data_IF_479271543168
#
_entry.id   IF_479271543168
#
_cell.length_a   1.000
_cell.length_b   1.000
_cell.length_c   1.000
_cell.angle_alpha   90.00
_cell.angle_beta   90.00
_cell.angle_gamma   90.00
#
_symmetry.space_group_name_H-M   'P 1'
#
loop_
_entity.id
_entity.type
_entity.pdbx_description
1 polymer ?
#
# COMPACT_ATOMS: atom_id res chain seq x y z
N UNK A 1 6.67 -13.76 -5.38
CA UNK A 1 6.73 -13.54 -3.71
C UNK A 1 5.64 -14.16 -3.37
N UNK A 2 5.01 -15.71 -3.97
CA UNK A 2 4.35 -16.56 -3.58
C UNK A 2 5.17 -17.93 -2.69
N UNK A 3 6.69 -17.90 -3.29
CA UNK A 3 7.04 -19.47 -2.69
C UNK A 3 7.42 -19.72 -1.46
N UNK A 4 7.01 -18.26 -0.63
CA UNK A 4 7.37 -19.18 0.57
C UNK A 4 5.95 -19.44 1.80
N UNK A 5 4.50 -19.06 0.77
CA UNK A 5 3.24 -19.35 1.10
C UNK A 5 2.88 -20.57 0.54
N UNK A 6 3.39 -20.79 -0.79
CA UNK A 6 3.03 -21.55 -1.23
C UNK A 6 3.44 -22.74 -1.88
N UNK A 7 3.29 -24.55 -1.16
CA UNK A 7 4.17 -25.06 -1.59
C UNK A 7 4.56 -25.54 -2.96
N UNK A 8 3.05 -25.43 -3.88
CA UNK A 8 3.49 -25.90 -5.03
C UNK A 8 4.16 -25.30 -6.23
N UNK A 9 4.61 -23.52 -5.50
CA UNK A 9 5.22 -22.18 -6.41
C UNK A 9 6.44 -22.65 -5.82
N UNK A 10 7.03 -22.57 -4.22
CA UNK A 10 8.03 -23.20 -3.91
C UNK A 10 9.15 -24.26 -4.80
N UNK A 11 8.42 -25.68 -5.13
CA UNK A 11 8.90 -26.41 -5.43
C UNK A 11 9.15 -26.50 -6.90
N UNK A 12 8.16 -25.45 -7.63
CA UNK A 12 8.20 -25.33 -9.07
C UNK A 12 9.47 -23.98 -9.28
N UNK A 13 9.61 -23.28 -8.64
CA UNK A 13 10.76 -22.31 -8.53
C UNK A 13 12.06 -22.85 -8.31
N UNK A 14 11.99 -23.78 -6.69
CA UNK A 14 13.67 -24.21 -6.78
C UNK A 14 13.44 -25.54 -7.78
N UNK A 15 12.88 -26.00 -8.74
CA UNK A 15 13.49 -26.78 -9.66
C UNK A 15 13.77 -25.71 -10.83
N UNK A 16 12.95 -24.71 -11.67
CA UNK A 16 13.75 -23.87 -12.06
C UNK A 16 15.42 -23.43 -11.88
N UNK A 17 14.83 -22.84 -10.98
CA UNK A 17 16.42 -22.43 -10.35
C UNK A 17 17.69 -23.42 -10.04
N UNK A 18 17.40 -24.39 -10.14
CA UNK A 18 18.55 -25.76 -10.19
C UNK A 18 18.78 -25.77 -11.61
N UNK A 19 17.83 -25.75 -12.55
CA UNK A 19 17.82 -26.44 -13.99
C UNK A 19 17.66 -25.83 -15.00
N UNK A 20 17.88 -24.14 -14.93
CA UNK A 20 17.85 -23.25 -16.13
C UNK A 20 18.73 -21.99 -15.36
N UNK A 21 19.64 -21.73 -16.72
CA UNK A 21 19.76 -20.16 -16.78
C UNK A 21 19.07 -19.41 -16.84
N UNK A 22 18.94 -18.40 -15.91
CA UNK A 22 18.02 -17.30 -14.97
C UNK A 22 18.32 -16.40 -16.12
N UNK A 23 17.79 -15.65 -16.34
CA UNK A 23 18.22 -14.19 -17.02
C UNK A 23 17.54 -12.95 -15.62
N UNK A 24 19.03 -12.86 -15.00
CA UNK A 24 18.92 -12.08 -13.43
C UNK A 24 18.12 -10.58 -13.89
N UNK A 25 18.86 -10.25 -14.65
CA UNK A 25 18.86 -8.72 -15.35
C UNK A 25 17.34 -7.94 -15.49
N UNK A 26 16.65 -9.28 -16.64
CA UNK A 26 14.95 -9.20 -16.70
C UNK A 26 14.08 -9.24 -15.37
N UNK A 27 14.76 -9.85 -14.07
CA UNK A 27 14.39 -10.86 -13.12
C UNK A 27 14.17 -8.96 -12.64
N UNK A 28 15.25 -8.21 -12.24
CA UNK A 28 15.48 -7.18 -11.64
C UNK A 28 14.68 -5.82 -12.29
N UNK A 29 14.89 -6.00 -13.66
CA UNK A 29 13.73 -5.04 -14.32
C UNK A 29 12.56 -5.27 -14.07
N UNK A 30 12.11 -6.37 -14.22
CA UNK A 30 10.70 -6.69 -13.95
C UNK A 30 10.24 -6.25 -12.15
N UNK A 31 11.21 -6.69 -11.61
CA UNK A 31 10.64 -6.45 -10.11
C UNK A 31 10.87 -5.38 -9.65
N UNK A 32 11.87 -4.29 -9.71
CA UNK A 32 11.63 -2.77 -9.82
C UNK A 32 10.82 -1.76 -10.12
N UNK A 33 10.62 -2.02 -11.88
CA UNK A 33 9.20 -1.38 -12.38
C UNK A 33 7.78 -1.91 -11.78
N UNK A 34 7.93 -2.66 -10.45
CA UNK A 34 6.77 -3.05 -10.56
C UNK A 34 6.73 -3.25 -8.79
N UNK A 35 7.79 -2.69 -8.10
CA UNK A 35 7.90 -1.90 -6.72
C UNK A 35 7.68 -3.13 -5.93
N UNK A 36 8.50 -4.41 -6.31
CA UNK A 36 8.53 -5.91 -5.46
C UNK A 36 9.73 -6.30 -5.60
N UNK A 37 10.82 -5.66 -5.88
CA UNK A 37 12.40 -6.29 -5.39
C UNK A 37 12.48 -6.72 -4.08
N UNK A 38 12.22 -5.73 -3.07
CA UNK A 38 12.19 -5.96 -1.38
C UNK A 38 11.51 -7.15 -1.25
N UNK A 39 10.58 -7.18 -1.91
CA UNK A 39 9.32 -8.32 -1.36
C UNK A 39 9.86 -9.69 -2.09
N UNK A 40 10.42 -9.64 -3.27
CA UNK A 40 11.02 -10.82 -3.79
C UNK A 40 12.34 -11.23 -2.98
N UNK A 41 13.18 -10.39 -2.67
CA UNK A 41 14.33 -10.86 -1.40
C UNK A 41 13.65 -11.44 -0.09
N UNK A 42 13.13 -10.91 0.71
CA UNK A 42 12.08 -11.07 1.91
C UNK A 42 11.55 -12.64 1.77
N UNK A 43 11.40 -12.77 0.90
CA UNK A 43 10.21 -14.35 0.25
C UNK A 43 11.73 -15.67 0.00
N UNK A 44 12.53 -14.86 -0.85
CA UNK A 44 13.79 -16.08 -1.57
C UNK A 44 14.34 -16.25 -0.18
N UNK A 45 14.45 -15.35 0.66
CA UNK A 45 15.53 -15.02 2.28
C UNK A 45 14.15 -16.45 3.08
N UNK A 46 13.32 -16.04 3.55
CA UNK A 46 12.48 -17.20 4.43
C UNK A 46 12.50 -18.87 3.24
N UNK A 47 12.63 -18.76 2.07
CA UNK A 47 12.52 -19.98 1.57
C UNK A 47 14.24 -20.63 1.49
N UNK A 48 14.89 -19.85 2.26
CA UNK A 48 15.81 -20.20 1.44
C UNK A 48 16.24 -20.66 0.00
N UNK A 49 16.30 -19.64 -0.53
CA UNK A 49 16.53 -19.66 -1.84
C UNK A 49 18.12 -19.16 -2.50
N UNK A 50 18.22 -18.03 -1.45
CA UNK A 50 19.52 -17.06 -1.81
C UNK A 50 20.38 -17.90 -1.95
N UNK A 51 21.00 -19.03 -2.19
CA UNK A 51 21.88 -19.75 -2.51
C UNK A 51 21.73 -20.13 -3.72
N UNK A 52 20.99 -19.76 -4.45
CA UNK A 52 20.80 -20.12 -5.76
C UNK A 52 21.04 -18.92 -6.61
N UNK A 53 21.23 -17.76 -6.02
CA UNK A 53 21.57 -16.72 -6.76
C UNK A 53 22.89 -15.78 -7.05
N UNK A 54 22.93 -15.49 -8.09
CA UNK A 54 24.74 -14.58 -7.78
C UNK A 54 24.98 -13.57 -6.76
N UNK A 55 26.17 -14.09 -5.93
CA UNK A 55 26.47 -13.64 -4.87
C UNK A 55 26.25 -11.90 -4.83
N UNK A 56 26.65 -11.43 -5.89
CA UNK A 56 26.35 -9.55 -6.32
C UNK A 56 25.03 -9.33 -6.20
N UNK A 57 23.52 -10.01 -7.22
CA UNK A 57 22.92 -9.66 -6.68
C UNK A 57 22.29 -9.72 -5.43
N UNK A 58 22.54 -10.95 -4.52
CA UNK A 58 22.15 -11.06 -2.99
C UNK A 58 22.40 -9.47 -2.57
N UNK A 59 23.28 -9.56 -2.71
CA UNK A 59 24.10 -8.64 -1.71
C UNK A 59 22.99 -6.64 -2.51
N UNK A 60 22.97 -6.66 -3.77
CA UNK A 60 22.22 -5.86 -3.74
C UNK A 60 20.70 -5.55 -3.61
N UNK A 61 20.42 -7.09 -3.81
CA UNK A 61 19.01 -7.23 -3.35
C UNK A 61 18.52 -6.83 -1.71
N UNK A 62 19.51 -7.32 -0.55
CA UNK A 62 19.57 -7.33 0.65
C UNK A 62 19.88 -5.40 0.98
N UNK A 63 20.79 -4.87 0.30
CA UNK A 63 20.89 -3.54 0.20
C UNK A 63 19.68 -2.94 0.29
N UNK A 64 19.13 -2.68 -1.04
CA UNK A 64 17.70 -2.01 -1.25
C UNK A 64 16.54 -2.88 -0.25
N UNK A 65 16.43 -4.01 0.32
CA UNK A 65 15.59 -4.13 1.24
C UNK A 65 15.67 -3.72 2.20
N UNK A 66 17.24 -3.58 2.92
CA UNK A 66 17.36 -2.84 4.05
C UNK A 66 16.82 -1.45 4.08
N UNK A 67 17.11 -0.55 3.05
CA UNK A 67 16.88 0.97 2.75
C UNK A 67 15.25 0.77 2.85
N UNK A 68 14.64 0.09 2.25
CA UNK A 68 13.10 0.00 2.62
C UNK A 68 12.41 -0.18 3.55
N UNK A 69 13.24 -1.16 4.12
CA UNK A 69 13.17 -1.25 5.98
C UNK A 69 12.96 0.02 6.67
N UNK A 70 14.42 0.20 6.81
CA UNK A 70 14.53 1.93 7.26
C UNK A 70 13.42 2.94 6.76
N UNK A 71 13.24 3.09 5.46
CA UNK A 71 12.28 4.06 5.19
C UNK A 71 10.93 4.19 5.35
N UNK A 72 10.24 2.57 5.60
CA UNK A 72 8.98 1.99 6.16
C UNK A 72 8.69 1.95 7.85
N UNK A 73 9.87 2.28 8.59
CA UNK A 73 10.07 2.35 10.03
C UNK A 73 9.43 3.92 10.12
N UNK A 74 10.44 4.82 9.28
CA UNK A 74 10.25 6.11 9.74
C UNK A 74 9.09 6.91 8.80
N UNK A 75 8.16 5.85 7.59
CA UNK A 75 6.48 5.79 7.28
C UNK A 75 5.85 5.71 8.50
N UNK A 76 6.05 4.03 9.28
CA UNK A 76 5.33 4.01 10.57
C UNK A 76 5.38 4.78 11.46
N UNK A 77 6.35 4.89 11.78
CA UNK A 77 6.44 6.25 12.62
C UNK A 77 5.79 7.16 12.82
N UNK A 78 5.61 8.52 11.16
CA UNK A 78 4.99 9.46 10.99
C UNK A 78 3.62 8.88 10.54
N UNK A 79 2.91 8.31 10.26
CA UNK A 79 1.71 7.63 10.58
C UNK A 79 0.91 7.34 11.98
N UNK A 80 1.52 7.24 12.62
CA UNK A 80 1.11 7.35 14.50
C UNK A 80 1.21 8.87 14.67
N UNK A 81 1.94 9.48 14.02
CA UNK A 81 2.07 11.04 14.81
C UNK A 81 0.83 11.52 14.33
N UNK A 82 1.03 11.52 12.88
CA UNK A 82 -0.49 12.12 12.15
C UNK A 82 -1.93 11.61 13.01
N UNK A 83 -1.68 10.25 12.82
CA UNK A 83 -3.05 10.05 13.38
C UNK A 83 -3.04 10.30 14.68
N UNK A 84 -1.66 10.38 15.82
CA UNK A 84 -2.03 10.85 17.52
C UNK A 84 -2.98 12.60 16.85
N UNK A 85 -2.09 13.53 16.11
CA UNK A 85 -2.23 14.59 16.20
C UNK A 85 -3.61 14.39 15.56
N UNK A 86 -4.49 14.03 14.71
CA UNK A 86 -5.61 13.73 13.91
C UNK A 86 -6.97 13.40 15.18
N UNK A 87 -6.33 12.77 15.83
CA UNK A 87 -7.52 12.47 17.15
C UNK A 87 -7.20 13.48 18.28
N UNK A 88 -6.20 13.84 18.69
CA UNK A 88 -6.41 14.50 19.63
C UNK A 88 -7.26 16.18 19.10
N UNK A 89 -7.59 16.20 17.88
CA UNK A 89 -8.73 16.63 16.92
C UNK A 89 -9.81 16.72 16.78
N UNK A 90 -10.13 15.51 17.68
CA UNK A 90 -11.27 14.63 17.36
C UNK A 90 -11.60 14.41 15.61
N UNK A 91 -10.76 13.86 15.01
CA UNK A 91 -10.46 13.62 13.78
C UNK A 91 -10.15 12.30 14.02
N UNK A 92 -10.81 11.45 13.17
CA UNK A 92 -10.83 10.22 13.54
C UNK A 92 -10.61 9.52 11.86
N UNK A 93 -9.15 9.24 11.40
CA UNK A 93 -9.20 8.66 10.24
C UNK A 93 -8.70 7.39 9.99
N UNK A 94 -8.84 6.94 8.39
CA UNK A 94 -9.09 5.62 8.28
C UNK A 94 -7.72 5.67 7.36
N UNK A 95 -6.64 4.85 7.52
CA UNK A 95 -5.53 4.65 6.65
C UNK A 95 -5.56 3.51 5.92
N UNK A 96 -5.55 3.91 4.39
CA UNK A 96 -5.32 3.55 3.54
C UNK A 96 -4.42 2.77 2.86
N UNK A 97 -4.17 1.82 1.90
CA UNK A 97 -3.45 1.40 0.99
C UNK A 97 -2.32 0.89 1.46
N UNK A 98 -1.33 1.34 0.68
CA UNK A 98 0.05 0.46 1.23
C UNK A 98 0.40 0.94 2.55
N UNK A 99 0.20 2.36 3.27
CA UNK A 99 0.65 2.49 4.62
C UNK A 99 -0.20 1.96 5.56
N UNK A 100 -1.96 1.63 5.31
CA UNK A 100 -2.82 0.86 5.85
C UNK A 100 -2.35 -0.44 6.28
N UNK A 101 -2.02 -1.04 5.26
CA UNK A 101 -1.33 -2.20 4.97
C UNK A 101 -0.27 -2.28 5.97
N UNK A 102 0.94 -1.74 6.00
CA UNK A 102 2.00 -1.80 7.17
C UNK A 102 1.51 -1.52 8.49
N UNK A 103 1.01 -0.91 8.56
CA UNK A 103 0.18 -0.52 10.26
C UNK A 103 -0.64 -1.46 10.39
N UNK A 104 -1.78 -1.84 9.57
CA UNK A 104 -2.27 -3.47 9.66
C UNK A 104 -1.14 -4.90 10.03
N UNK A 105 0.19 -4.93 9.84
CA UNK A 105 0.57 -5.91 9.93
C UNK A 105 0.66 -6.89 8.71
N UNK A 106 -0.28 -6.82 7.45
CA UNK A 106 -0.26 -7.57 6.95
C UNK A 106 0.69 -8.56 6.27
N UNK A 107 2.52 -7.74 6.12
CA UNK A 107 3.19 -8.59 5.83
C UNK A 107 3.88 -8.96 7.30
N UNK A 108 5.08 -10.35 6.54
CA UNK A 108 6.00 -10.70 7.34
C UNK A 108 7.16 -9.95 7.61
N UNK A 109 7.87 -9.31 6.75
CA UNK A 109 8.81 -7.68 7.06
C UNK A 109 8.12 -7.09 6.09
N UNK A 110 8.29 -5.92 7.03
CA UNK A 110 7.79 -4.45 6.53
C UNK A 110 8.42 -3.60 5.23
N UNK A 111 9.81 -4.12 5.21
CA UNK A 111 10.60 -4.43 3.81
C UNK A 111 9.92 -4.90 2.57
N UNK A 112 8.56 -5.38 2.52
CA UNK A 112 7.65 -6.44 1.52
C UNK A 112 7.49 -5.08 0.58
N UNK A 113 7.21 -3.92 1.59
CA UNK A 113 5.96 -3.53 0.41
C UNK A 113 6.75 -1.99 0.35
N UNK A 114 7.06 -1.76 -0.65
CA UNK A 114 7.31 -0.16 -0.89
C UNK A 114 6.20 0.83 -1.12
N UNK A 115 6.82 1.86 -0.18
CA UNK A 115 5.37 2.64 0.15
C UNK A 115 5.89 4.12 0.31
N UNK A 116 5.32 5.13 -0.58
CA UNK A 116 5.78 6.58 -1.40
C UNK A 116 4.99 7.60 -0.37
N UNK A 117 3.71 7.62 0.33
CA UNK A 117 2.73 8.33 0.40
C UNK A 117 1.97 7.45 1.67
N UNK A 118 1.62 8.40 2.58
CA UNK A 118 0.58 8.28 2.98
C UNK A 118 -0.79 8.29 2.94
N UNK A 119 -2.00 7.61 2.29
CA UNK A 119 -3.07 8.09 2.39
C UNK A 119 -4.29 7.25 3.42
N UNK A 120 -5.35 8.48 3.11
CA UNK A 120 -5.81 8.28 4.93
C UNK A 120 -7.08 9.18 4.02
N UNK A 121 -8.46 8.57 4.79
CA UNK A 121 -9.63 9.14 4.47
C UNK A 121 -10.96 9.08 5.95
N UNK A 122 -11.48 10.46 5.65
CA UNK A 122 -12.47 10.38 6.78
C UNK A 122 -13.62 11.20 6.55
N UNK A 123 -14.33 11.22 7.48
CA UNK A 123 -15.92 11.54 7.42
C UNK A 123 -15.77 13.21 6.37
N UNK A 124 -17.00 13.41 5.87
CA UNK A 124 -17.40 14.40 4.96
C UNK A 124 -17.34 15.78 5.68
N UNK A 125 -17.35 15.53 7.10
CA UNK A 125 -17.67 16.63 7.89
C UNK A 125 -16.70 16.82 8.53
N UNK A 126 -15.46 16.36 8.73
CA UNK A 126 -14.01 15.96 9.29
C UNK A 126 -13.43 16.78 8.27
N UNK A 127 -13.62 16.69 6.56
CA UNK A 127 -13.42 17.03 5.81
C UNK A 127 -12.40 18.17 5.89
N UNK A 128 -12.93 19.41 5.85
CA UNK A 128 -12.11 20.33 5.73
C UNK A 128 -11.46 21.43 7.17
N UNK A 129 -11.64 20.50 8.60
CA UNK A 129 -11.32 20.90 9.74
C UNK A 129 -10.01 19.73 9.59
N UNK A 130 -9.63 18.64 8.81
CA UNK A 130 -8.49 17.86 8.87
C UNK A 130 -7.84 18.89 7.75
N UNK A 131 -8.16 19.55 7.19
CA UNK A 131 -6.98 19.97 6.23
C UNK A 131 -6.23 21.22 6.97
N UNK A 132 -7.19 22.20 7.98
CA UNK A 132 -6.92 22.89 8.56
C UNK A 132 -6.11 22.69 9.66
N UNK A 133 -6.27 21.54 10.24
CA UNK A 133 -5.24 20.85 11.60
C UNK A 133 -3.78 20.91 10.96
N UNK A 134 -3.81 20.39 9.71
CA UNK A 134 -2.56 19.82 9.08
C UNK A 134 -2.12 21.14 8.47
N UNK A 135 -2.75 21.97 8.32
CA UNK A 135 -1.65 22.81 7.93
C UNK A 135 -1.35 24.02 8.46
N UNK A 136 -2.02 23.91 9.58
CA UNK A 136 -1.73 24.54 11.15
C UNK A 136 -0.42 24.28 11.46
N UNK A 137 -0.62 22.91 11.69
CA UNK A 137 0.19 22.10 11.86
C UNK A 137 1.89 21.72 11.49
N UNK A 138 1.99 22.74 10.21
CA UNK A 138 3.21 23.20 9.64
C UNK A 138 3.16 22.28 8.31
N UNK A 139 2.08 21.45 7.37
CA UNK A 139 2.27 20.75 6.60
C UNK A 139 1.86 21.39 5.47
N UNK A 140 2.38 21.66 4.05
CA UNK A 140 2.57 22.49 3.09
C UNK A 140 2.42 20.98 2.03
N UNK A 141 1.82 22.19 0.83
CA UNK A 141 1.63 21.77 -0.93
C UNK A 141 3.00 21.46 -1.00
N UNK A 142 2.94 20.10 -1.48
CA UNK A 142 4.40 19.62 -2.23
C UNK A 142 4.78 20.25 -3.50
N UNK A 143 2.98 20.62 -4.12
CA UNK A 143 3.52 21.71 -5.41
C UNK A 143 2.33 22.87 -5.75
N UNK A 144 3.03 23.69 -5.87
CA UNK A 144 1.95 24.70 -6.27
C UNK A 144 1.30 24.78 -7.00
N UNK A 145 -0.15 24.16 -7.42
CA UNK A 145 -1.31 24.08 -8.16
C UNK A 145 -2.32 25.16 -8.23
N UNK A 146 -1.50 26.35 -9.26
CA UNK A 146 -2.38 27.43 -9.10
C UNK A 146 -4.22 28.00 -9.20
N UNK A 147 -4.86 26.34 -9.25
CA UNK A 147 -5.84 25.61 -9.42
C UNK A 147 -6.34 24.46 -9.11
N UNK A 148 -7.05 24.56 -7.71
CA UNK A 148 -7.81 23.49 -7.15
C UNK A 148 -8.82 22.85 -8.29
N UNK A 149 -8.93 21.72 -8.77
CA UNK A 149 -9.90 21.18 -9.56
C UNK A 149 -11.04 20.54 -8.54
N UNK A 150 -12.31 21.33 -8.03
CA UNK A 150 -13.44 20.66 -7.78
C UNK A 150 -13.64 19.19 -7.52
N UNK A 151 -13.29 18.45 -9.10
CA UNK A 151 -13.42 17.08 -9.41
C UNK A 151 -12.39 15.99 -8.93
N UNK A 152 -11.21 16.21 -8.09
CA UNK A 152 -10.22 15.46 -7.83
C UNK A 152 -10.22 14.74 -6.18
N UNK A 153 -9.94 13.31 -7.10
CA UNK A 153 -10.29 12.58 -5.40
C UNK A 153 -9.65 12.75 -4.09
N UNK A 154 -8.44 13.42 -3.91
CA UNK A 154 -7.78 13.64 -3.00
C UNK A 154 -7.74 15.18 -3.14
N UNK A 155 -7.45 16.14 -2.03
CA UNK A 155 -6.48 16.93 -1.61
C UNK A 155 -4.95 17.10 -2.44
N UNK A 156 -5.08 18.41 -2.57
CA UNK A 156 -3.43 18.56 -2.95
C UNK A 156 -2.38 18.22 -2.02
N UNK A 157 -1.47 16.93 -2.37
CA UNK A 157 -0.24 16.33 -1.53
C UNK A 157 0.47 17.09 -0.59
N UNK A 158 0.36 17.07 0.72
CA UNK A 158 0.42 17.53 1.63
C UNK A 158 2.10 17.08 2.68
N UNK A 159 2.97 17.95 2.35
CA UNK A 159 4.46 17.42 3.69
C UNK A 159 4.79 18.45 4.41
N UNK A 160 5.32 17.62 5.52
CA UNK A 160 5.76 18.85 6.68
C UNK A 160 7.38 18.55 6.43
N UNK A 161 8.15 19.51 6.72
CA UNK A 161 9.66 19.41 6.78
C UNK A 161 9.97 18.64 7.76
N UNK A 162 11.24 17.82 6.94
CA UNK A 162 11.89 16.73 7.45
C UNK A 162 10.81 15.31 7.69
N UNK A 163 9.52 15.24 7.18
CA UNK A 163 8.81 13.95 7.12
C UNK A 163 9.47 13.36 5.81
N UNK A 164 9.44 12.39 6.20
CA UNK A 164 10.09 11.27 5.13
C UNK A 164 8.80 11.04 3.16
N UNK A 165 7.21 10.97 4.08
CA UNK A 165 6.48 10.47 2.85
C UNK A 165 5.54 12.04 3.39
N UNK A 166 5.24 12.17 1.80
CA UNK A 166 3.96 13.02 1.45
C UNK A 166 2.17 12.31 2.14
N UNK A 167 1.88 13.28 3.06
CA UNK A 167 0.52 12.94 3.32
C UNK A 167 -0.38 12.70 2.12
N UNK A 168 -1.15 12.26 1.62
CA UNK A 168 -2.73 12.49 0.48
C UNK A 168 -3.97 12.37 1.71
N UNK A 169 -4.57 13.02 1.29
CA UNK A 169 -6.06 13.67 2.31
C UNK A 169 -7.10 13.03 0.98
N UNK A 170 -7.45 12.12 1.62
CA UNK A 170 -8.84 11.50 0.20
C UNK A 170 -9.95 12.21 0.59
N UNK A 171 -10.47 12.53 -0.56
CA UNK A 171 -12.03 12.71 0.08
C UNK A 171 -13.24 12.06 -0.97
N UNK A 172 -12.44 10.77 -1.79
CA UNK A 172 -13.52 9.84 -1.94
C UNK A 172 -12.23 8.28 -2.34
N UNK A 173 -12.70 7.60 -2.13
CA UNK A 173 -11.47 6.49 -2.22
C UNK A 173 -11.69 6.00 -3.60
N UNK A 174 -13.15 6.08 -4.42
CA UNK A 174 -13.05 5.63 -6.35
C UNK A 174 -12.75 7.19 -6.62
N UNK A 175 -11.98 7.02 -7.75
CA UNK A 175 -11.74 8.11 -8.66
C UNK A 175 -12.99 8.59 -9.69
N UNK A 176 -13.32 7.39 -10.02
CA UNK A 176 -14.44 7.35 -11.26
C UNK A 176 -16.03 7.89 -10.15
N UNK A 177 -16.51 8.77 -10.65
CA UNK A 177 -17.98 9.83 -9.80
C UNK A 177 -18.98 8.59 -10.02
N UNK A 178 -19.49 8.53 -11.47
CA UNK A 178 -20.53 6.39 -11.40
C UNK A 178 -20.28 5.42 -10.13
N UNK A 179 -19.31 5.40 -9.69
CA UNK A 179 -18.93 4.11 -8.63
C UNK A 179 -19.25 4.75 -6.99
N UNK A 180 -18.51 5.82 -6.76
CA UNK A 180 -18.13 6.23 -5.88
C UNK A 180 -19.52 6.12 -4.70
N UNK A 181 -20.77 5.74 -4.90
CA UNK A 181 -21.43 5.29 -3.97
C UNK A 181 -21.34 3.82 -3.55
N UNK A 182 -21.13 2.74 -4.32
CA UNK A 182 -20.62 1.69 -4.18
C UNK A 182 -19.18 1.63 -3.05
N UNK A 183 -18.47 2.46 -2.69
CA UNK A 183 -17.21 1.96 -2.16
C UNK A 183 -16.84 3.51 -1.46
N UNK A 184 -16.97 3.87 -0.61
CA UNK A 184 -16.92 5.21 0.16
C UNK A 184 -16.53 5.15 1.43
N UNK A 185 -16.19 6.36 2.20
CA UNK A 185 -16.25 6.24 3.27
C UNK A 185 -17.17 5.73 4.39
N UNK A 186 -18.25 6.28 4.16
CA UNK A 186 -19.53 5.56 5.10
C UNK A 186 -19.48 4.01 4.79
N UNK A 187 -19.29 3.59 3.99
CA UNK A 187 -19.49 1.74 3.62
C UNK A 187 -18.16 1.71 4.51
N UNK A 188 -16.81 1.62 4.01
CA UNK A 188 -15.87 1.24 4.88
C UNK A 188 -15.79 1.59 6.16
N UNK A 189 -16.05 2.76 6.85
CA UNK A 189 -16.37 3.10 8.47
C UNK A 189 -16.85 2.02 9.03
N UNK A 190 -17.93 1.10 8.44
CA UNK A 190 -18.83 0.47 9.26
C UNK A 190 -18.31 -0.93 10.05
N UNK A 191 -17.00 -1.25 8.98
CA UNK A 191 -16.18 -2.25 9.09
C UNK A 191 -15.13 -2.17 9.53
N UNK A 192 -14.48 -1.30 9.69
CA UNK A 192 -13.04 -0.90 9.91
C UNK A 192 -12.53 -1.24 10.94
N UNK A 193 -11.58 -1.58 11.35
CA UNK A 193 -10.65 -2.44 12.41
C UNK A 193 -10.11 -1.00 13.00
N UNK A 194 -9.51 -1.03 14.03
CA UNK A 194 -8.85 -0.34 14.88
C UNK A 194 -7.38 -1.46 15.54
N UNK A 195 -6.55 -0.81 15.37
CA UNK A 195 -5.03 -1.92 15.06
C UNK A 195 -4.32 -0.70 15.92
N UNK A 196 -3.70 -1.79 17.14
CA UNK A 196 -2.35 -0.70 17.83
C UNK A 196 -3.07 1.29 18.19
N UNK A 197 -4.47 1.40 18.15
CA UNK A 197 -4.42 2.68 18.41
C UNK A 197 -4.73 3.66 17.42
N UNK A 198 -4.65 2.82 15.79
CA UNK A 198 -4.91 3.33 14.40
C UNK A 198 -6.06 2.37 13.69
N UNK A 199 -7.17 3.50 13.11
CA UNK A 199 -8.33 2.80 12.53
C UNK A 199 -7.86 2.74 10.77
N UNK A 200 -8.07 1.48 10.68
CA UNK A 200 -7.74 1.07 9.37
C UNK A 200 -8.88 0.38 8.27
N UNK A 201 -8.80 -0.18 7.21
CA UNK A 201 -9.80 -0.64 6.56
C UNK A 201 -9.95 -2.70 6.93
N UNK A 202 -11.59 -2.69 6.81
CA UNK A 202 -11.25 -4.65 7.15
C UNK A 202 -10.33 -4.92 6.08
N UNK A 203 -9.94 -6.46 6.47
CA UNK A 203 -9.26 -7.33 5.41
C UNK A 203 -10.39 -7.34 3.97
N UNK A 204 -11.62 -7.15 4.39
CA UNK A 204 -12.47 -7.29 2.86
C UNK A 204 -12.47 -5.84 2.29
N UNK A 205 -12.17 -5.06 2.66
CA UNK A 205 -12.24 -3.49 2.19
C UNK A 205 -10.92 -3.37 1.88
N UNK A 206 -9.75 -3.74 2.35
CA UNK A 206 -8.49 -3.60 1.95
C UNK A 206 -8.20 -4.60 0.76
N UNK A 207 -8.80 -5.90 0.42
CA UNK A 207 -8.74 -6.46 -0.75
C UNK A 207 -9.37 -5.72 -1.88
N UNK A 208 -10.89 -5.44 -1.77
CA UNK A 208 -11.35 -4.62 -2.50
C UNK A 208 -10.58 -3.64 -3.10
N UNK A 209 -9.79 -2.45 -1.93
CA UNK A 209 -9.19 -1.34 -2.82
C UNK A 209 -8.10 -1.63 -2.94
N UNK A 210 -7.39 -2.51 -3.02
CA UNK A 210 -6.18 -3.09 -3.45
C UNK A 210 -6.79 -3.23 -5.00
N UNK A 211 -7.51 -4.04 -5.41
CA UNK A 211 -8.41 -4.21 -6.82
C UNK A 211 -8.70 -2.77 -7.63
N UNK A 212 -9.72 -2.36 -7.23
CA UNK A 212 -10.04 -0.79 -7.42
C UNK A 212 -8.78 -0.11 -7.93
N UNK A 213 -7.92 0.07 -7.15
CA UNK A 213 -6.70 1.10 -6.73
C UNK A 213 -6.20 0.94 -7.89
N UNK A 214 -5.97 -0.84 -8.92
CA UNK A 214 -5.23 -0.59 -10.20
C UNK A 214 -5.53 -0.79 -11.36
N UNK A 215 -6.59 -1.63 -11.05
CA UNK A 215 -7.80 -1.95 -12.13
C UNK A 215 -9.04 -0.77 -12.41
N UNK A 216 -9.31 0.32 -11.47
CA UNK A 216 -9.84 1.22 -11.89
C UNK A 216 -9.70 2.70 -11.64
N UNK A 217 -9.04 3.02 -10.66
CA UNK A 217 -8.53 4.33 -10.27
C UNK A 217 -7.20 4.48 -11.55
N UNK A 218 -6.49 3.48 -11.67
CA UNK A 218 -5.18 3.63 -12.28
C UNK A 218 -5.39 3.12 -13.72
N UNK A 219 -6.47 2.62 -14.26
CA UNK A 219 -6.76 2.57 -15.71
C UNK A 219 -6.37 1.16 -15.83
N UNK A 220 -6.12 0.29 -15.30
CA UNK A 220 -5.59 -1.27 -15.01
C UNK A 220 -6.53 -2.22 -16.20
N UNK A 221 -7.69 -1.98 -15.80
CA UNK A 221 -8.62 -2.69 -16.79
C UNK A 221 -8.34 -2.35 -18.34
N UNK A 222 -8.29 -1.45 -18.69
CA UNK A 222 -8.42 -0.60 -19.83
C UNK A 222 -7.10 -1.32 -21.15
N UNK A 223 -6.01 -0.65 -20.21
CA UNK A 223 -4.69 -0.88 -20.17
C UNK A 223 -4.24 -2.26 -20.28
N UNK A 224 -4.63 -3.52 -19.75
CA UNK A 224 -4.84 -4.97 -19.60
C UNK A 224 -3.08 -5.26 -18.74
N UNK A 225 -3.21 -4.39 -17.85
CA UNK A 225 -1.93 -4.03 -16.99
C UNK A 225 -2.38 -4.41 -15.32
N UNK A 226 -1.24 -4.94 -15.07
CA UNK A 226 -1.47 -5.38 -13.12
C UNK A 226 0.02 -5.10 -12.75
N UNK A 227 -0.12 -4.27 -11.49
CA UNK A 227 0.98 -3.69 -10.95
C UNK A 227 1.45 -4.79 -9.63
N UNK A 228 2.21 -5.68 -9.97
CA UNK A 228 2.76 -6.61 -9.15
C UNK A 228 2.73 -6.18 -7.33
N UNK A 229 2.98 -5.41 -7.27
CA UNK A 229 2.76 -5.03 -5.52
C UNK A 229 1.23 -4.94 -4.99
N UNK A 230 0.64 -4.84 -6.53
CA UNK A 230 -0.87 -4.76 -5.69
C UNK A 230 -1.72 -6.37 -6.08
N UNK A 231 -1.04 -7.12 -6.83
CA UNK A 231 -1.34 -8.24 -6.61
C UNK A 231 -0.44 -8.83 -5.69
N UNK A 232 0.37 -8.48 -4.93
CA UNK A 232 0.95 -9.20 -4.00
C UNK A 232 -0.10 -9.06 -2.55
N UNK A 233 -0.21 -7.52 -2.38
CA UNK A 233 -0.91 -7.09 -1.56
C UNK A 233 -2.79 -7.81 -1.63
N UNK A 234 -3.45 -8.69 -2.48
CA UNK A 234 -4.55 -8.97 -3.00
C UNK A 234 -4.23 -10.52 -2.41
N UNK A 235 -3.02 -11.11 -3.41
CA UNK A 235 -2.50 -12.26 -2.64
C UNK A 235 -2.57 -12.76 -1.26
N UNK A 236 -1.82 -11.60 -0.52
CA UNK A 236 -1.89 -11.50 1.16
C UNK A 236 -3.13 -11.43 1.98
N UNK A 237 -4.04 -10.98 1.20
CA UNK A 237 -5.19 -10.65 1.70
C UNK A 237 -6.14 -11.36 1.28
N UNK A 238 -6.34 -12.73 0.26
CA UNK A 238 -7.14 -13.66 -0.13
C UNK A 238 -6.36 -14.53 1.54
N UNK A 239 -5.79 -14.80 1.98
CA UNK A 239 -5.29 -15.33 3.41
C UNK A 239 -5.85 -15.03 4.13
N UNK A 240 -7.01 -14.11 4.13
CA UNK A 240 -7.47 -13.41 5.69
C UNK A 240 -9.01 -13.60 4.97
N UNK A 241 -9.23 -13.09 3.95
CA UNK A 241 -10.86 -13.31 3.61
C UNK A 241 -10.93 -13.51 1.86
N UNK A 242 -12.59 -13.87 1.52
CA UNK A 242 -12.58 -14.63 0.23
C UNK A 242 -12.75 -13.67 -0.89
N UNK A 243 -12.09 -13.58 -1.73
CA UNK A 243 -13.15 -12.63 -2.94
C UNK A 243 -14.92 -12.58 -2.69
N UNK A 244 -14.94 -13.42 -2.68
CA UNK A 244 -16.99 -13.62 -2.88
C UNK A 244 -17.36 -12.83 -1.35
N UNK A 245 -16.91 -13.31 -0.16
CA UNK A 245 -17.15 -12.43 1.08
C UNK A 245 -16.90 -11.03 0.88
N UNK A 246 -15.84 -10.49 0.67
CA UNK A 246 -15.16 -9.32 0.36
C UNK A 246 -16.31 -7.99 -0.98
N UNK A 247 -16.52 -8.91 -2.25
CA UNK A 247 -17.38 -8.53 -2.71
C UNK A 247 -19.43 -8.66 -2.26
N UNK A 248 -19.80 -9.48 -1.36
CA UNK A 248 -20.57 -9.33 -0.68
C UNK A 248 -21.32 -7.94 -0.11
N UNK A 249 -20.31 -7.11 0.34
CA UNK A 249 -21.25 -6.52 1.27
C UNK A 249 -21.41 -4.66 -0.06
N UNK A 250 -20.51 -5.11 -1.27
CA UNK A 250 -20.44 -4.01 -2.86
C UNK A 250 -21.95 -4.20 -3.44
N UNK A 251 -23.11 -3.50 -2.79
CA UNK A 251 -24.40 -3.44 -3.16
C UNK A 251 -25.32 -2.32 -2.80
#
# INVERSE_FOLDING_TARGET
MTVSLEEKNRQAIETQLKATSIDWDAVVEVSTGHYVFPALYCNLQRANFLDYLPQELVTYMEHITNLNRERNEEIITQARELNTLLLANMITPIFLKGTGNLLAGIYEDIAERMVGDIDFIFSTKDYPKAITVLLESGYAEVSEYKYHFPYQKHYGRLQKENNIAAVEIHSEIVGIEKYRKEFNYDFVAKDSQVINGVRVLSDANKLNLSIIANQINDSGFDYKTMALRNAYDVFLLSKKTSAMAAVQGLG
#
